data_IF_949546644686
#
_entry.id   IF_949546644686
#
_cell.length_a   1.000
_cell.length_b   1.000
_cell.length_c   1.000
_cell.angle_alpha   90.00
_cell.angle_beta   90.00
_cell.angle_gamma   90.00
#
_symmetry.space_group_name_H-M   'P 1'
#
loop_
_entity.id
_entity.type
_entity.pdbx_description
1 polymer ?
#
# COMPACT_ATOMS: atom_id res chain seq x y z
N UNK A 1 -4.97 -31.42 -78.30
CA UNK A 1 -5.36 -32.63 -78.17
C UNK A 1 -6.74 -31.98 -77.27
N UNK A 2 -7.91 -32.50 -77.56
CA UNK A 2 -9.48 -31.82 -76.69
C UNK A 2 -9.69 -32.52 -75.75
N UNK A 3 -10.96 -31.76 -74.99
CA UNK A 3 -11.92 -32.15 -74.42
C UNK A 3 -11.79 -33.06 -73.45
N UNK A 4 -12.67 -32.14 -72.34
CA UNK A 4 -13.93 -32.34 -71.36
C UNK A 4 -14.10 -33.15 -70.63
N UNK A 5 -14.75 -33.06 -69.37
CA UNK A 5 -15.78 -33.39 -68.18
C UNK A 5 -15.85 -34.62 -67.79
N UNK A 6 -16.60 -35.18 -66.90
CA UNK A 6 -17.03 -34.47 -65.89
C UNK A 6 -17.37 -35.63 -64.29
N UNK A 7 -17.58 -35.39 -63.58
CA UNK A 7 -17.86 -35.82 -62.36
C UNK A 7 -19.02 -37.04 -62.10
N UNK A 8 -18.56 -38.10 -61.32
CA UNK A 8 -19.73 -38.83 -61.10
C UNK A 8 -19.42 -39.09 -59.88
N UNK A 9 -20.37 -38.60 -58.24
CA UNK A 9 -20.18 -39.20 -57.27
C UNK A 9 -20.29 -40.39 -56.54
N UNK A 10 -20.10 -40.75 -55.51
CA UNK A 10 -21.04 -41.67 -54.54
C UNK A 10 -20.56 -41.83 -53.75
N UNK A 11 -21.45 -41.39 -52.60
CA UNK A 11 -21.13 -41.62 -50.87
C UNK A 11 -21.35 -42.88 -50.63
N UNK A 12 -20.26 -43.72 -49.51
CA UNK A 12 -20.66 -44.15 -48.77
C UNK A 12 -19.67 -44.04 -47.17
N UNK A 13 -21.25 -43.83 -46.39
CA UNK A 13 -21.57 -43.40 -44.86
C UNK A 13 -19.93 -44.50 -44.19
N UNK A 14 -18.94 -43.51 -43.57
CA UNK A 14 -18.49 -43.82 -41.99
C UNK A 14 -19.11 -43.97 -41.64
N UNK A 15 -19.30 -45.07 -40.56
CA UNK A 15 -20.11 -45.17 -39.16
C UNK A 15 -18.88 -44.25 -38.12
N UNK A 16 -18.96 -43.01 -37.63
CA UNK A 16 -18.43 -42.36 -36.87
C UNK A 16 -18.75 -43.06 -35.48
N UNK A 17 -17.99 -43.56 -34.48
CA UNK A 17 -18.30 -44.09 -33.34
C UNK A 17 -18.14 -42.86 -32.36
N UNK A 18 -19.05 -41.91 -31.84
CA UNK A 18 -19.05 -40.96 -31.06
C UNK A 18 -18.68 -41.60 -29.79
N UNK A 19 -17.06 -41.46 -29.35
CA UNK A 19 -17.14 -41.64 -27.92
C UNK A 19 -17.68 -40.49 -27.20
N UNK A 20 -18.52 -40.75 -26.11
CA UNK A 20 -18.96 -39.88 -25.16
C UNK A 20 -17.90 -39.41 -24.38
N UNK A 21 -17.09 -38.41 -24.40
CA UNK A 21 -16.23 -37.98 -22.73
C UNK A 21 -16.85 -37.38 -21.98
N UNK A 22 -17.50 -38.51 -20.78
CA UNK A 22 -17.90 -38.09 -19.84
C UNK A 22 -16.56 -36.74 -19.08
N UNK A 23 -16.95 -35.27 -18.75
CA UNK A 23 -16.62 -35.09 -18.03
C UNK A 23 -17.10 -34.81 -16.68
N UNK A 24 -16.33 -35.49 -16.04
CA UNK A 24 -15.98 -35.40 -14.63
C UNK A 24 -16.03 -34.22 -13.71
N UNK A 25 -16.84 -33.28 -13.66
CA UNK A 25 -16.84 -31.82 -12.94
C UNK A 25 -16.45 -32.57 -11.51
N UNK A 26 -14.66 -31.99 -11.13
CA UNK A 26 -14.11 -31.99 -9.71
C UNK A 26 -14.78 -30.57 -9.61
N UNK A 27 -15.31 -30.93 -8.44
CA UNK A 27 -15.37 -29.76 -7.67
C UNK A 27 -14.40 -28.78 -7.33
N UNK A 28 -14.21 -27.67 -7.72
CA UNK A 28 -13.18 -26.53 -7.36
C UNK A 28 -12.80 -26.60 -5.76
N UNK A 29 -11.78 -26.66 -5.08
CA UNK A 29 -12.15 -26.51 -3.55
C UNK A 29 -12.83 -25.03 -3.38
N UNK A 30 -14.05 -24.84 -3.07
CA UNK A 30 -14.67 -23.68 -2.38
C UNK A 30 -13.75 -23.18 -1.64
N UNK A 31 -13.11 -21.97 -2.08
CA UNK A 31 -12.24 -21.39 -0.97
C UNK A 31 -13.69 -20.51 -0.46
N UNK A 32 -13.64 -21.24 1.06
CA UNK A 32 -14.41 -20.50 1.99
C UNK A 32 -13.85 -18.90 2.07
N UNK A 33 -15.01 -18.11 1.67
CA UNK A 33 -14.69 -16.81 2.30
C UNK A 33 -14.40 -16.40 3.23
N UNK A 34 -13.34 -16.29 3.75
CA UNK A 34 -13.46 -15.71 5.18
C UNK A 34 -13.94 -14.96 5.70
N UNK A 35 -14.86 -15.24 6.83
CA UNK A 35 -15.84 -14.37 7.11
C UNK A 35 -14.55 -13.06 7.28
N UNK A 36 -14.95 -11.68 7.25
CA UNK A 36 -14.24 -10.81 7.32
C UNK A 36 -13.62 -10.80 9.29
N UNK A 37 -12.53 -11.04 10.10
CA UNK A 37 -12.36 -11.31 10.73
C UNK A 37 -12.32 -9.44 11.14
N UNK A 38 -13.23 -9.20 12.26
CA UNK A 38 -13.89 -8.30 12.84
C UNK A 38 -12.65 -7.72 13.49
N UNK A 39 -11.51 -7.27 13.46
CA UNK A 39 -10.60 -6.30 13.81
C UNK A 39 -11.04 -5.92 15.42
N UNK A 40 -10.74 -5.70 16.42
CA UNK A 40 -10.96 -5.52 18.05
C UNK A 40 -11.54 -4.20 17.58
N UNK A 41 -12.22 -3.38 18.46
CA UNK A 41 -13.05 -2.47 18.44
C UNK A 41 -11.64 -1.21 18.51
N UNK A 42 -11.65 -0.38 18.20
CA UNK A 42 -10.55 1.06 17.87
C UNK A 42 -10.12 1.08 19.55
N UNK A 43 -9.33 0.67 20.34
CA UNK A 43 -8.28 1.12 21.40
C UNK A 43 -8.30 2.87 21.36
N UNK A 44 -8.51 3.26 22.54
CA UNK A 44 -8.82 4.65 22.16
C UNK A 44 -7.04 4.93 22.41
N UNK A 45 -6.50 5.53 21.19
CA UNK A 45 -4.86 5.83 21.54
C UNK A 45 -4.99 7.31 20.81
N UNK A 46 -5.43 8.43 21.82
CA UNK A 46 -5.85 9.86 21.12
C UNK A 46 -4.72 10.63 21.30
N UNK A 47 -3.81 9.85 20.41
CA UNK A 47 -2.72 11.07 20.07
C UNK A 47 -3.07 11.67 18.78
N UNK A 48 -3.47 13.20 19.09
CA UNK A 48 -3.62 14.18 17.87
C UNK A 48 -2.14 13.75 16.65
N UNK A 49 -2.42 13.66 15.58
CA UNK A 49 -1.18 13.19 14.45
C UNK A 49 -1.49 14.33 13.77
N UNK A 50 -2.21 15.29 13.68
CA UNK A 50 -2.01 16.40 12.59
C UNK A 50 -2.65 15.59 11.30
N UNK A 51 -2.05 15.80 10.21
CA UNK A 51 -2.33 15.09 8.90
C UNK A 51 -2.20 14.09 8.93
N UNK A 52 -1.37 12.75 10.04
CA UNK A 52 -0.78 11.60 10.09
C UNK A 52 -1.73 10.99 10.78
N UNK A 53 -1.47 9.34 10.58
CA UNK A 53 -1.76 8.61 11.27
C UNK A 53 -1.10 7.09 11.15
N UNK A 54 -1.11 6.61 12.42
CA UNK A 54 -0.21 5.27 12.28
C UNK A 54 0.43 5.27 13.62
N UNK A 55 1.81 4.92 13.11
CA UNK A 55 2.66 4.21 14.46
C UNK A 55 4.03 5.37 14.85
N UNK A 56 4.18 6.10 15.67
CA UNK A 56 6.07 6.47 15.47
C UNK A 56 6.67 5.91 16.78
N UNK A 57 7.92 5.81 16.67
CA UNK A 57 9.00 5.62 17.37
C UNK A 57 9.62 6.75 17.39
N UNK A 58 9.90 7.11 19.23
CA UNK A 58 10.75 8.31 19.03
C UNK A 58 11.87 7.86 20.27
N UNK A 59 13.17 8.55 19.77
CA UNK A 59 13.90 8.27 20.41
C UNK A 59 15.88 9.14 19.59
N UNK A 60 16.42 7.87 19.54
CA UNK A 60 17.78 8.83 18.82
C UNK A 60 18.49 7.70 18.12
N UNK A 61 19.31 7.98 17.03
CA UNK A 61 19.84 7.22 16.62
C UNK A 61 19.41 5.97 15.38
N UNK A 62 17.91 6.32 15.41
CA UNK A 62 17.39 5.69 14.40
C UNK A 62 17.85 5.57 12.99
N UNK A 63 18.29 4.12 12.46
CA UNK A 63 18.65 3.76 11.41
C UNK A 63 18.03 2.99 10.18
N UNK A 64 16.84 2.04 10.48
CA UNK A 64 15.78 1.27 9.00
C UNK A 64 14.45 1.52 9.94
N UNK A 65 13.35 1.62 8.98
CA UNK A 65 12.23 1.57 8.92
C UNK A 65 11.54 0.44 8.07
N UNK A 66 10.78 -0.53 8.08
CA UNK A 66 9.95 -0.93 6.61
C UNK A 66 9.19 -1.63 7.16
N UNK A 67 7.83 -1.70 5.91
CA UNK A 67 6.49 -1.71 6.47
C UNK A 67 6.25 -2.36 5.12
N UNK A 68 5.27 -3.23 5.42
CA UNK A 68 4.32 -3.73 4.25
C UNK A 68 3.04 -3.56 3.91
N UNK A 69 1.93 -3.13 2.92
CA UNK A 69 0.84 -3.01 2.54
C UNK A 69 0.21 -3.01 1.42
N UNK A 70 -0.55 -3.50 1.35
CA UNK A 70 -1.81 -3.59 -0.23
C UNK A 70 -2.24 -2.31 0.01
N UNK A 71 -2.11 -2.05 -1.59
CA UNK A 71 -2.59 -0.74 -1.73
C UNK A 71 -4.24 -0.44 -1.13
N UNK A 72 -4.78 0.30 -1.27
CA UNK A 72 -6.18 0.50 -1.23
C UNK A 72 -6.82 0.69 -2.41
N UNK A 73 -8.08 0.58 -2.52
CA UNK A 73 -8.80 1.15 -3.86
C UNK A 73 -9.30 2.10 -3.30
N UNK A 74 -8.38 3.22 -3.79
CA UNK A 74 -9.51 4.63 -3.20
C UNK A 74 -10.64 4.90 -4.25
N UNK A 75 -11.56 5.78 -3.61
CA UNK A 75 -12.85 6.50 -4.13
C UNK A 75 -12.51 8.48 -3.98
N UNK A 76 -12.42 8.51 -5.38
CA UNK A 76 -11.75 9.77 -5.32
C UNK A 76 -13.63 10.71 -5.69
N UNK A 77 -13.64 11.47 -4.51
CA UNK A 77 -15.40 12.00 -4.56
C UNK A 77 -14.65 13.85 -4.92
N UNK A 78 -15.64 14.54 -5.31
CA UNK A 78 -15.05 16.03 -5.51
C UNK A 78 -14.90 16.90 -4.41
N UNK A 79 -13.52 17.40 -4.20
CA UNK A 79 -13.02 18.00 -3.33
C UNK A 79 -11.87 17.02 -2.18
N UNK A 80 -11.68 15.66 -2.78
CA UNK A 80 -10.81 14.78 -2.18
C UNK A 80 -9.54 15.38 -2.88
N UNK A 81 -8.99 14.93 -2.24
CA UNK A 81 -7.26 15.59 -1.75
C UNK A 81 -6.20 14.48 -2.27
N UNK A 82 -5.03 14.34 -1.19
CA UNK A 82 -4.06 13.28 -1.87
C UNK A 82 -4.04 12.26 -0.59
N UNK A 83 -3.55 11.41 -0.67
CA UNK A 83 -3.40 10.25 0.24
C UNK A 83 -2.21 9.64 0.00
N UNK A 84 -1.73 9.22 1.33
CA UNK A 84 -0.55 8.59 1.08
C UNK A 84 0.04 7.11 2.21
N UNK A 85 -0.30 6.15 2.15
CA UNK A 85 0.70 4.99 2.92
C UNK A 85 2.12 5.51 2.79
N UNK A 86 3.26 5.40 4.21
CA UNK A 86 4.65 5.73 3.38
C UNK A 86 5.65 5.27 5.25
N UNK A 87 6.44 5.22 4.69
CA UNK A 87 7.31 4.60 6.17
C UNK A 87 8.84 6.29 5.86
N UNK A 88 9.10 6.34 6.98
CA UNK A 88 10.26 7.31 7.27
C UNK A 88 11.06 6.91 8.52
N UNK A 89 12.01 7.50 8.46
CA UNK A 89 13.11 8.16 9.39
C UNK A 89 12.90 10.19 9.77
N UNK A 90 13.02 10.55 10.57
CA UNK A 90 12.41 11.88 11.41
C UNK A 90 10.91 12.29 10.66
N UNK A 91 10.86 13.48 11.05
CA UNK A 91 9.46 13.91 10.94
C UNK A 91 8.52 14.54 12.09
N UNK A 92 8.25 13.54 13.01
CA UNK A 92 7.70 13.30 14.46
C UNK A 92 8.96 14.16 15.43
N UNK A 93 8.85 15.77 15.25
CA UNK A 93 9.49 16.04 16.85
C UNK A 93 11.19 16.59 15.44
N UNK A 94 11.29 16.39 14.21
CA UNK A 94 12.08 17.13 13.67
C UNK A 94 11.37 17.94 12.23
N UNK A 95 12.03 19.12 11.96
CA UNK A 95 11.88 19.58 10.69
C UNK A 95 12.25 19.08 9.07
N UNK A 96 12.85 17.95 9.26
CA UNK A 96 12.88 17.06 8.11
C UNK A 96 12.42 15.49 8.17
N UNK A 97 12.45 14.86 7.05
CA UNK A 97 11.58 13.39 7.13
C UNK A 97 12.65 13.16 5.82
N UNK A 98 12.82 11.92 5.64
CA UNK A 98 13.68 10.55 4.79
C UNK A 98 12.56 9.81 4.78
N UNK A 99 11.94 9.35 3.19
CA UNK A 99 10.75 8.59 3.14
C UNK A 99 10.89 8.16 1.81
N UNK A 100 9.60 7.57 1.61
CA UNK A 100 9.28 6.57 0.28
C UNK A 100 7.73 5.85 0.55
N UNK A 101 6.99 6.24 0.40
CA UNK A 101 5.75 5.62 -0.18
C UNK A 101 4.73 5.74 -1.59
N UNK A 102 3.15 5.46 -1.45
CA UNK A 102 2.37 5.20 -2.78
C UNK A 102 1.77 6.69 -2.45
N UNK A 103 1.98 7.70 -3.24
CA UNK A 103 0.98 8.76 -3.21
C UNK A 103 -0.70 8.30 -4.34
N UNK A 104 -1.80 8.60 -3.44
CA UNK A 104 -2.75 8.53 -4.76
C UNK A 104 -3.54 9.99 -4.60
N UNK A 105 -3.29 10.63 -5.97
CA UNK A 105 -3.57 11.92 -6.47
C UNK A 105 -5.21 11.77 -6.57
N UNK A 106 -6.00 12.40 -6.40
CA UNK A 106 -7.61 12.23 -6.38
C UNK A 106 -7.83 13.71 -7.47
N UNK A 107 -6.65 15.23 -7.31
CA UNK A 107 -7.43 16.22 -8.08
C UNK A 107 -8.47 16.23 -9.46
N UNK A 108 -8.01 14.93 -9.87
CA UNK A 108 -8.44 15.02 -11.10
C UNK A 108 -10.43 13.64 -11.33
N UNK A 109 -10.56 13.76 -10.22
CA UNK A 109 -11.58 12.70 -10.19
C UNK A 109 -11.66 11.21 -10.10
N UNK A 110 -10.19 10.97 -10.42
CA UNK A 110 -9.48 9.74 -10.44
C UNK A 110 -8.47 9.61 -9.95
N UNK A 111 -8.47 8.07 -9.06
CA UNK A 111 -7.50 8.21 -8.41
C UNK A 111 -6.20 7.61 -9.40
N UNK A 112 -4.86 8.32 -9.28
CA UNK A 112 -3.56 8.33 -9.67
C UNK A 112 -2.86 7.99 -8.86
N UNK A 113 -2.05 7.09 -8.45
CA UNK A 113 -1.47 6.37 -7.60
C UNK A 113 -0.01 5.71 -7.96
N UNK A 114 1.19 7.07 -7.44
CA UNK A 114 2.20 6.59 -7.59
C UNK A 114 3.35 6.62 -6.77
N UNK A 115 4.51 5.72 -6.52
CA UNK A 115 5.47 5.41 -6.05
C UNK A 115 6.34 7.10 -5.88
N UNK A 116 6.60 6.92 -4.72
CA UNK A 116 7.76 7.87 -4.44
C UNK A 116 8.99 8.00 -3.48
N UNK A 117 10.10 8.63 -3.28
CA UNK A 117 10.59 9.34 -2.23
C UNK A 117 10.90 10.76 -1.84
N UNK A 118 11.25 10.94 -1.06
CA UNK A 118 11.34 12.60 -0.24
C UNK A 118 12.35 12.55 0.48
N UNK A 119 12.91 13.35 0.63
CA UNK A 119 13.90 14.19 1.66
C UNK A 119 13.40 15.66 2.10
N UNK A 120 12.95 15.73 3.11
CA UNK A 120 11.90 16.72 3.05
C UNK A 120 12.61 18.08 3.63
N UNK A 121 12.71 19.12 3.52
CA UNK A 121 11.50 20.10 2.71
C UNK A 121 11.43 19.90 1.44
N UNK A 122 12.38 19.19 0.74
CA UNK A 122 12.55 19.12 -1.04
C UNK A 122 11.07 18.49 -1.32
N UNK A 123 10.73 18.86 -2.78
CA UNK A 123 9.58 18.16 -3.42
C UNK A 123 10.07 16.47 -3.49
N UNK A 124 8.52 15.94 -3.28
CA UNK A 124 8.69 14.17 -3.46
C UNK A 124 9.04 13.98 -4.99
N UNK A 125 9.78 13.18 -5.35
CA UNK A 125 9.92 12.52 -6.30
C UNK A 125 9.19 11.26 -6.96
N UNK A 126 8.45 11.54 -8.20
CA UNK A 126 7.99 10.56 -8.32
C UNK A 126 8.22 9.35 -9.17
N UNK A 127 7.87 7.85 -9.39
CA UNK A 127 8.20 7.17 -10.08
C UNK A 127 7.27 6.43 -10.84
N UNK A 128 7.63 5.57 -12.50
CA UNK A 128 6.95 5.23 -13.03
C UNK A 128 7.21 3.72 -13.07
N UNK A 129 6.84 2.42 -13.17
CA UNK A 129 5.29 2.87 -13.74
C UNK A 129 4.18 3.15 -12.51
N UNK A 130 3.03 3.27 -12.51
CA UNK A 130 1.56 3.54 -11.93
C UNK A 130 1.63 2.54 -10.65
N UNK A 131 1.24 2.56 -9.74
CA UNK A 131 0.74 1.58 -8.34
C UNK A 131 -0.95 1.54 -9.00
N UNK A 132 -1.42 0.40 -8.52
CA UNK A 132 -2.60 -0.19 -8.74
C UNK A 132 -3.49 -0.71 -7.29
N UNK A 133 -4.61 -0.20 -7.37
CA UNK A 133 -5.25 -0.76 -5.92
C UNK A 133 -5.34 -2.22 -5.65
N UNK A 134 -4.96 -2.75 -4.70
CA UNK A 134 -4.93 -4.37 -4.62
C UNK A 134 -3.30 -4.69 -5.15
N UNK A 135 -2.31 -3.70 -5.60
CA UNK A 135 -1.07 -4.02 -5.33
C UNK A 135 -0.37 -4.43 -4.10
N UNK A 136 0.86 -5.10 -3.78
CA UNK A 136 1.28 -5.59 -2.55
C UNK A 136 2.58 -4.98 -2.24
N UNK A 137 2.41 -3.67 -1.56
CA UNK A 137 3.69 -2.75 -1.63
C UNK A 137 4.62 -3.04 -0.45
N UNK A 138 5.87 -3.06 -0.32
CA UNK A 138 6.91 -2.98 0.32
C UNK A 138 8.11 -1.94 0.26
N UNK A 139 8.05 -1.01 1.35
CA UNK A 139 8.61 0.11 1.69
C UNK A 139 10.02 0.40 2.74
N UNK A 140 10.81 0.10 2.61
CA UNK A 140 11.97 0.42 3.41
C UNK A 140 12.76 1.97 3.36
N UNK A 141 13.28 2.54 4.64
CA UNK A 141 13.95 3.57 4.28
C UNK A 141 15.80 3.11 5.73
N UNK A 142 16.74 2.64 4.67
CA UNK A 142 17.87 2.44 5.77
C UNK A 142 19.22 4.23 5.63
N UNK A 143 19.24 4.17 7.11
CA UNK A 143 20.72 5.51 6.83
C UNK A 143 21.76 4.59 7.36
N UNK A 144 22.77 5.29 6.54
CA UNK A 144 24.34 4.76 6.94
C UNK A 144 25.09 6.15 7.13
N UNK A 145 25.43 6.24 8.49
CA UNK A 145 26.16 8.28 8.03
C UNK A 145 24.94 8.78 7.96
N UNK A 146 25.10 10.22 7.21
CA UNK A 146 24.35 10.70 6.38
C UNK A 146 23.86 10.42 5.13
N UNK A 147 23.63 9.16 4.80
CA UNK A 147 23.25 8.48 3.75
C UNK A 147 22.01 7.60 4.01
N UNK A 148 20.89 7.94 3.08
CA UNK A 148 19.64 7.55 3.33
C UNK A 148 19.12 6.56 1.70
N UNK A 149 18.60 5.39 2.31
CA UNK A 149 18.61 4.52 1.44
C UNK A 149 17.48 4.65 1.34
N UNK A 150 16.05 5.33 0.26
CA UNK A 150 15.08 4.99 -0.01
C UNK A 150 14.44 3.66 -0.83
N UNK A 151 13.67 2.88 -0.29
CA UNK A 151 13.64 1.27 -1.32
C UNK A 151 12.43 1.59 -1.39
N UNK A 152 11.58 1.17 -2.44
CA UNK A 152 9.98 0.69 -2.89
C UNK A 152 9.72 -0.25 -3.97
N UNK A 153 9.27 -1.38 -3.63
CA UNK A 153 9.03 -2.12 -4.23
C UNK A 153 7.39 -2.91 -4.30
N UNK A 154 6.81 -3.11 -5.70
CA UNK A 154 5.41 -3.62 -5.88
C UNK A 154 5.96 -4.92 -6.28
N UNK A 155 5.17 -5.92 -5.35
CA UNK A 155 6.03 -7.06 -5.18
C UNK A 155 4.56 -8.23 -6.37
N UNK A 156 3.34 -7.14 -6.47
CA UNK A 156 2.41 -8.01 -7.23
C UNK A 156 2.63 -7.53 -8.64
N UNK A 157 3.74 -6.42 -9.14
CA UNK A 157 3.83 -5.86 -10.62
C UNK A 157 5.27 -6.56 -10.50
N UNK A 158 6.28 -6.79 -9.69
CA UNK A 158 7.35 -7.45 -9.74
C UNK A 158 8.75 -6.05 -9.69
N UNK A 159 8.44 -4.92 -9.84
CA UNK A 159 8.99 -3.61 -9.97
C UNK A 159 9.93 -3.32 -8.86
N UNK A 160 10.70 -2.75 -8.50
CA UNK A 160 11.81 -1.68 -7.91
C UNK A 160 12.11 -0.81 -7.94
N UNK A 161 12.29 0.26 -7.16
CA UNK A 161 12.59 1.81 -7.21
C UNK A 161 14.23 1.93 -5.92
N UNK A 162 14.57 2.66 -6.25
CA UNK A 162 15.06 2.78 -4.90
C UNK A 162 16.15 4.56 -5.43
N UNK A 163 16.58 5.40 -4.23
CA UNK A 163 17.18 6.65 -4.13
C UNK A 163 17.94 6.67 -3.18
N UNK A 164 19.17 6.66 -3.36
CA UNK A 164 20.25 7.03 -2.33
C UNK A 164 20.34 8.84 -2.28
N UNK A 165 19.87 9.45 -0.89
CA UNK A 165 20.38 10.80 -0.44
C UNK A 165 21.25 11.16 0.51
N UNK A 166 21.75 11.62 0.51
CA UNK A 166 22.54 12.39 1.87
C UNK A 166 22.06 13.96 2.30
N UNK A 167 21.85 13.73 3.80
CA UNK A 167 21.18 14.48 4.76
C UNK A 167 21.60 14.75 5.34
N UNK A 168 21.93 15.69 6.63
CA UNK A 168 22.21 15.66 8.02
C UNK A 168 20.50 15.94 8.93
N UNK A 169 20.33 14.61 8.62
CA UNK A 169 18.71 14.33 9.58
C UNK A 169 19.07 14.15 11.44
N UNK A 170 17.80 14.15 12.42
CA UNK A 170 18.25 14.19 13.12
C UNK A 170 18.33 12.93 13.56
N UNK A 171 17.43 12.06 13.18
CA UNK A 171 17.21 10.31 13.37
C UNK A 171 16.74 10.43 14.41
N UNK A 172 15.48 11.03 14.84
CA UNK A 172 15.15 11.07 16.62
C UNK A 172 13.87 10.61 16.31
N UNK A 173 13.26 10.18 14.92
CA UNK A 173 12.04 9.48 15.27
C UNK A 173 11.62 8.29 13.87
N UNK A 174 11.24 7.70 14.27
CA UNK A 174 11.07 6.52 12.88
C UNK A 174 8.90 6.12 12.90
N UNK A 175 8.84 6.45 11.77
CA UNK A 175 7.50 6.22 11.52
C UNK A 175 6.97 5.24 10.31
N UNK A 176 5.44 4.70 10.59
CA UNK A 176 4.74 3.84 9.52
C UNK A 176 3.02 4.34 9.77
N UNK A 177 3.31 4.75 9.12
CA UNK A 177 2.32 6.25 8.48
C UNK A 177 1.14 6.64 7.34
N UNK A 178 0.48 7.14 7.17
CA UNK A 178 -0.62 7.22 6.82
C UNK A 178 -0.83 8.59 6.90
N UNK A 179 -0.74 9.78 5.17
CA UNK A 179 -0.58 10.94 5.07
C UNK A 179 -2.02 11.03 4.55
N UNK A 180 -2.86 12.32 5.14
CA UNK A 180 -3.85 13.22 3.75
C UNK A 180 -3.17 14.47 3.42
N UNK A 181 -3.13 14.56 2.32
CA UNK A 181 -2.76 15.98 1.87
C UNK A 181 -3.95 17.16 1.99
N UNK A 182 -3.57 18.49 2.26
CA UNK A 182 -4.78 19.66 2.37
C UNK A 182 -6.25 19.06 3.31
N UNK A 183 -5.86 18.42 4.38
CA UNK A 183 -6.41 18.67 5.45
C UNK A 183 -7.99 17.47 5.58
N UNK A 184 -8.05 16.41 4.24
CA UNK A 184 -9.25 15.84 4.42
C UNK A 184 -8.32 14.22 3.56
N UNK A 185 -9.22 13.25 4.09
CA UNK A 185 -9.17 12.23 3.72
C UNK A 185 -9.89 11.66 2.40
N UNK A 186 -9.06 11.25 0.96
CA UNK A 186 -10.18 9.97 0.24
C UNK A 186 -11.22 9.45 1.15
N UNK A 187 -12.28 8.94 0.69
CA UNK A 187 -12.88 7.38 0.89
C UNK A 187 -11.62 6.00 0.69
N UNK A 188 -11.02 5.51 1.64
CA UNK A 188 -10.06 4.95 1.33
C UNK A 188 -10.46 3.68 2.55
N UNK A 189 -11.20 3.54 3.39
CA UNK A 189 -12.01 2.34 3.99
C UNK A 189 -11.14 2.20 5.16
N UNK A 190 -9.94 1.33 4.48
CA UNK A 190 -8.75 1.24 5.97
C UNK A 190 -7.14 0.62 4.86
N UNK A 191 -6.51 0.69 5.64
CA UNK A 191 -5.22 0.38 5.15
C UNK A 191 -4.70 -0.94 6.54
N UNK A 192 -3.90 -1.57 6.11
CA UNK A 192 -3.42 -2.30 6.80
C UNK A 192 -1.52 -2.46 6.70
N UNK A 193 -1.28 -1.87 7.90
CA UNK A 193 0.24 -2.40 7.41
C UNK A 193 0.64 -3.75 8.07
N UNK A 194 1.52 -4.19 8.08
CA UNK A 194 2.18 -5.86 8.36
C UNK A 194 4.08 -5.79 8.34
N UNK A 195 4.63 -6.58 8.99
CA UNK A 195 6.01 -6.36 8.83
C UNK A 195 6.52 -5.55 9.27
N UNK A 196 6.01 -4.39 10.46
CA UNK A 196 6.94 -3.19 10.32
C UNK A 196 7.57 -3.53 11.62
N UNK A 197 9.15 -3.08 11.04
CA UNK A 197 10.28 -2.90 11.88
C UNK A 197 10.87 -1.72 11.49
N UNK A 198 11.44 -1.38 13.43
CA UNK A 198 12.30 -0.45 13.20
C UNK A 198 13.67 -1.00 13.53
N UNK A 199 15.00 -0.92 13.26
CA UNK A 199 16.57 -1.35 13.35
C UNK A 199 16.18 -2.71 13.54
N UNK A 200 15.83 -3.30 12.74
CA UNK A 200 15.20 -4.85 12.21
C UNK A 200 14.34 -5.41 13.29
N UNK A 201 14.30 -4.52 14.30
CA UNK A 201 13.01 -5.27 15.28
C UNK A 201 11.36 -5.00 14.79
N UNK A 202 10.85 -5.95 15.34
CA UNK A 202 9.56 -5.72 15.01
C UNK A 202 8.59 -4.27 15.92
N UNK A 203 7.95 -3.62 15.50
CA UNK A 203 7.56 -2.04 16.00
C UNK A 203 6.42 -2.89 17.25
N UNK A 204 6.84 -2.21 17.81
CA UNK A 204 6.18 -2.71 19.32
C UNK A 204 5.46 -1.55 20.82
N UNK A 205 4.56 -1.98 21.39
CA UNK A 205 3.89 -0.71 22.42
C UNK A 205 5.05 -1.32 23.58
N UNK A 206 5.56 -0.53 24.51
CA UNK A 206 4.83 0.99 24.81
C UNK A 206 5.92 1.67 24.00
N UNK A 207 7.09 1.32 23.15
CA UNK A 207 8.34 1.76 22.31
C UNK A 207 7.66 2.85 21.51
N UNK A 208 6.04 2.17 20.41
CA UNK A 208 5.62 2.90 19.52
C UNK A 208 3.67 3.48 19.97
N UNK A 209 4.07 4.66 19.64
CA UNK A 209 2.57 5.52 20.04
C UNK A 209 2.27 6.18 19.17
N UNK A 210 0.88 5.31 18.81
CA UNK A 210 -0.43 5.21 17.79
C UNK A 210 -0.17 6.62 17.87
N UNK A 211 -1.01 7.48 16.78
CA UNK A 211 -1.32 8.63 16.61
C UNK A 211 -2.09 8.68 15.17
N UNK A 212 -3.57 9.65 15.48
CA UNK A 212 -4.52 9.47 14.64
C UNK A 212 -4.67 11.46 13.78
N UNK A 213 -5.04 11.08 12.61
CA UNK A 213 -5.02 12.63 12.13
C UNK A 213 -6.62 12.98 12.27
N UNK A 214 -6.50 14.29 12.40
CA UNK A 214 -7.42 15.14 13.01
C UNK A 214 -7.93 16.18 12.05
N UNK A 215 -8.74 17.03 12.35
CA UNK A 215 -9.11 18.53 11.44
C UNK A 215 -9.68 18.96 12.86
N UNK A 216 -10.49 20.44 12.51
CA UNK A 216 -11.47 21.20 13.47
C UNK A 216 -12.30 20.54 13.64
N UNK A 217 -13.14 19.27 13.33
CA UNK A 217 -14.22 18.74 13.86
C UNK A 217 -13.55 17.48 14.67
N UNK A 218 -12.59 16.95 14.33
CA UNK A 218 -12.06 15.73 15.36
C UNK A 218 -11.13 14.75 14.67
N UNK A 219 -10.90 14.03 14.97
CA UNK A 219 -10.36 12.37 14.35
C UNK A 219 -11.13 11.67 12.80
N UNK A 220 -10.57 12.00 12.20
CA UNK A 220 -10.72 11.64 10.72
C UNK A 220 -10.11 10.11 10.54
N UNK A 221 -9.19 9.50 11.31
CA UNK A 221 -9.03 7.86 11.28
C UNK A 221 -8.87 7.42 12.65
N UNK A 222 -8.97 5.94 12.50
CA UNK A 222 -8.36 5.21 13.92
C UNK A 222 -7.47 4.37 13.98
N UNK A 223 -6.15 4.54 14.34
CA UNK A 223 -5.25 3.55 14.59
C UNK A 223 -5.51 2.48 15.14
N UNK A 224 -5.63 1.09 14.86
CA UNK A 224 -5.89 0.27 15.90
C UNK A 224 -4.59 -0.54 16.21
N UNK A 225 -5.18 -1.36 17.25
CA UNK A 225 -3.43 -1.85 18.11
C UNK A 225 -2.28 -2.44 17.29
N UNK A 226 -1.16 -1.97 17.71
CA UNK A 226 -0.35 -2.48 17.09
C UNK A 226 -0.07 -4.48 17.72
N UNK A 227 0.30 -5.23 16.82
CA UNK A 227 0.51 -6.44 17.55
C UNK A 227 1.34 -6.95 16.44
N UNK A 228 2.92 -7.71 16.71
CA UNK A 228 3.63 -8.15 16.09
C UNK A 228 3.94 -7.49 14.83
N UNK A 229 4.37 -5.93 14.73
CA UNK A 229 4.63 -5.52 13.93
C UNK A 229 3.30 -5.11 12.37
N UNK A 230 2.51 -5.10 13.35
CA UNK A 230 0.75 -4.89 12.22
C UNK A 230 -0.22 -4.24 13.08
N UNK A 231 -0.85 -3.22 12.40
CA UNK A 231 -2.23 -3.17 12.81
C UNK A 231 -2.85 -2.50 11.33
N UNK A 232 -3.98 -1.59 11.53
CA UNK A 232 -4.54 -1.29 10.39
C UNK A 232 -5.32 -0.26 11.12
N UNK A 233 -5.22 0.78 9.86
CA UNK A 233 -5.23 2.69 10.35
C UNK A 233 -6.95 2.55 9.66
N UNK A 234 -8.14 3.25 9.92
CA UNK A 234 -9.42 3.44 9.60
C UNK A 234 -9.69 4.61 9.58
N UNK A 235 -10.76 4.36 8.12
CA UNK A 235 -11.18 6.19 8.25
C UNK A 235 -12.43 6.12 8.76
N UNK A 236 -12.54 7.47 9.35
CA UNK A 236 -13.89 7.73 10.44
C UNK A 236 -14.87 8.27 9.40
N UNK A 237 -14.76 9.19 9.05
CA UNK A 237 -15.61 10.36 8.17
C UNK A 237 -14.63 11.04 6.82
N UNK A 238 -15.02 11.70 6.26
CA UNK A 238 -14.92 12.66 4.79
C UNK A 238 -15.03 14.42 5.85
#
# INVERSE_FOLDING_TARGET
>A
MRVSRAVTGSARRGVVLLAAAVLLLVPAPAHAAGTPTQDPPPQPFTVDGGNWSGYVMTGTGFRSVSARWTQPVVTCTAGSTAFAPWVGLDGYGSGTVQQTGVATDCSGGTPVSRAWYEVAPEPAVYYEPPVQGGDEIAAEVVRSGDSYTMTIRNLTQGWSRSAVRTHPGANVSAEVALEAQQGGFPEFGSVRFTGATVDGKPMSTPSATAIDATDAKGFLTSTGGLSGGAFTIRHLRE
#
